data_IF_362296688716
#
_entry.id   IF_362296688716
#
_cell.length_a   1.000
_cell.length_b   1.000
_cell.length_c   1.000
_cell.angle_alpha   90.00
_cell.angle_beta   90.00
_cell.angle_gamma   90.00
#
_symmetry.space_group_name_H-M   'P 1'
#
loop_
_entity.id
_entity.type
_entity.pdbx_description
1 polymer ?
#
# COMPACT_ATOMS: atom_id res chain seq x y z
N UNK A 1 -5.51 -4.45 3.02
CA UNK A 1 -4.87 -3.77 4.19
C UNK A 1 -5.63 -2.52 4.38
N UNK A 2 -6.39 -1.62 5.72
CA UNK A 2 -6.99 -0.43 5.70
C UNK A 2 -5.75 0.69 6.82
N UNK A 3 -5.58 1.74 5.92
CA UNK A 3 -4.64 2.78 6.23
C UNK A 3 -5.17 3.80 7.14
N UNK A 4 -4.94 3.96 8.14
CA UNK A 4 -5.63 5.03 9.23
C UNK A 4 -4.18 5.86 9.92
N UNK A 5 -4.96 6.90 9.71
CA UNK A 5 -3.63 8.68 10.46
C UNK A 5 -3.15 7.82 11.78
N UNK A 6 -4.55 7.59 12.89
CA UNK A 6 -4.72 7.04 14.10
C UNK A 6 -5.43 5.43 14.11
N UNK A 7 -5.10 4.44 14.92
CA UNK A 7 -5.21 3.13 15.21
C UNK A 7 -6.22 3.03 16.37
N UNK A 8 -6.56 4.76 17.18
CA UNK A 8 -7.52 4.39 18.04
C UNK A 8 -8.97 4.81 18.02
N UNK A 9 -8.88 5.83 16.95
CA UNK A 9 -9.98 6.62 16.19
C UNK A 9 -10.66 5.79 14.82
N UNK A 10 -9.69 5.28 14.21
CA UNK A 10 -9.60 4.67 12.83
C UNK A 10 -9.57 5.73 11.76
N UNK A 11 -8.88 6.84 11.96
CA UNK A 11 -9.18 7.91 11.03
C UNK A 11 -8.59 7.70 9.85
N UNK A 12 -9.25 7.78 8.46
CA UNK A 12 -8.92 7.04 6.94
C UNK A 12 -7.79 8.37 6.44
N UNK A 13 -6.85 7.41 6.18
CA UNK A 13 -5.24 7.99 5.89
C UNK A 13 -5.71 8.14 4.21
N UNK A 14 -6.32 8.68 3.62
CA UNK A 14 -6.73 8.53 2.33
C UNK A 14 -6.13 9.16 1.49
N UNK A 15 -5.26 10.26 1.79
CA UNK A 15 -4.46 10.59 1.15
C UNK A 15 -3.15 9.90 1.02
N UNK A 16 -2.47 9.38 2.28
CA UNK A 16 -1.62 8.91 2.23
C UNK A 16 -1.69 7.26 1.32
N UNK A 17 -3.16 6.57 1.34
CA UNK A 17 -3.18 5.30 0.51
C UNK A 17 -3.11 5.82 -1.14
N UNK A 18 -3.65 6.76 -2.00
CA UNK A 18 -3.45 7.95 -2.65
C UNK A 18 -1.61 7.56 -2.77
N UNK A 19 -1.25 8.15 -2.36
CA UNK A 19 0.51 8.43 -2.17
C UNK A 19 1.14 6.84 -2.06
N UNK A 20 0.77 6.09 -1.34
CA UNK A 20 1.42 4.91 -1.44
C UNK A 20 1.00 4.02 -3.12
N UNK A 21 0.05 4.28 -3.59
CA UNK A 21 -0.53 3.60 -4.72
C UNK A 21 0.28 4.75 -5.80
N UNK A 22 0.47 5.33 -6.09
CA UNK A 22 1.45 6.26 -7.29
C UNK A 22 2.73 5.85 -6.74
N UNK A 23 3.40 5.65 -5.91
CA UNK A 23 4.73 5.09 -5.53
C UNK A 23 5.00 3.88 -5.84
N UNK A 24 3.91 2.73 -5.53
CA UNK A 24 4.22 1.55 -5.85
C UNK A 24 3.80 1.56 -7.58
N UNK A 25 2.95 2.58 -8.35
CA UNK A 25 2.82 2.33 -9.60
C UNK A 25 3.96 2.70 -10.50
N UNK A 26 5.03 3.41 -9.87
CA UNK A 26 6.31 4.00 -10.57
C UNK A 26 7.51 3.17 -10.47
N UNK A 27 6.83 1.70 -9.48
CA UNK A 27 7.57 0.89 -9.29
C UNK A 27 7.19 -0.62 -9.96
N UNK A 28 6.37 -0.29 -10.75
CA UNK A 28 5.74 -1.46 -11.39
C UNK A 28 4.72 -2.13 -11.33
N UNK A 29 4.66 -1.97 -9.57
CA UNK A 29 3.04 -2.41 -9.14
C UNK A 29 1.93 -1.69 -8.63
N UNK A 30 0.63 -2.38 -9.46
CA UNK A 30 -0.62 -1.98 -9.08
C UNK A 30 -1.23 -3.00 -8.29
N UNK A 31 -2.44 -1.63 -7.13
CA UNK A 31 -3.32 -2.86 -7.08
C UNK A 31 -4.32 -1.36 -7.19
N UNK A 32 -5.61 -1.52 -6.32
CA UNK A 32 -6.77 -1.30 -5.89
C UNK A 32 -7.00 -0.03 -4.65
N UNK A 33 -7.37 0.85 -4.79
CA UNK A 33 -7.39 1.30 -3.34
C UNK A 33 -9.23 1.10 -2.93
N UNK A 34 -10.13 0.45 -1.88
CA UNK A 34 -11.26 0.81 -1.42
C UNK A 34 -11.81 1.20 -0.48
N UNK A 35 -12.59 1.93 -0.49
CA UNK A 35 -13.51 2.60 0.71
C UNK A 35 -12.29 3.93 1.22
N UNK A 36 -11.63 4.36 0.12
CA UNK A 36 -10.65 5.76 -0.15
C UNK A 36 -9.46 5.12 0.70
N UNK A 37 -9.33 4.04 1.49
CA UNK A 37 -7.82 4.18 2.32
C UNK A 37 -7.81 2.72 2.61
N UNK A 38 -8.17 1.36 1.41
CA UNK A 38 -8.37 -0.29 1.95
C UNK A 38 -7.62 -0.72 0.67
N UNK A 39 -6.00 -1.03 0.75
CA UNK A 39 -5.12 -1.38 0.04
C UNK A 39 -5.63 -2.68 -0.96
N UNK A 40 -5.93 -3.19 -1.36
CA UNK A 40 -6.88 -4.19 -1.83
C UNK A 40 -5.84 -4.72 -3.34
N UNK A 41 -5.35 -6.22 -2.45
CA UNK A 41 -3.82 -6.54 -3.40
C UNK A 41 -4.56 -7.78 -4.42
N UNK A 42 -4.62 -8.01 -5.20
CA UNK A 42 -5.27 -9.36 -5.93
C UNK A 42 -3.92 -9.94 -6.60
N UNK A 43 -3.13 -10.37 -6.49
CA UNK A 43 -2.31 -11.31 -7.31
C UNK A 43 -3.26 -12.58 -7.91
N UNK A 44 -1.96 -12.69 -9.37
CA UNK A 44 -2.59 -14.05 -10.23
C UNK A 44 -2.32 -15.19 -9.23
N UNK A 45 -2.94 -16.22 -9.39
CA UNK A 45 -2.90 -17.53 -8.67
C UNK A 45 -1.73 -18.33 -9.05
N UNK A 46 -1.09 -17.96 -9.56
CA UNK A 46 -0.34 -18.93 -10.49
C UNK A 46 1.50 -17.49 -10.43
N UNK A 47 1.03 -16.69 -9.58
CA UNK A 47 2.42 -16.06 -8.97
C UNK A 47 3.54 -16.84 -7.98
N UNK A 48 4.93 -16.45 -8.55
CA UNK A 48 5.73 -17.22 -7.82
C UNK A 48 6.23 -16.47 -6.22
N UNK A 49 6.72 -17.27 -5.46
CA UNK A 49 7.49 -16.76 -3.58
C UNK A 49 7.89 -15.61 -4.21
N UNK A 50 8.73 -15.46 -4.98
CA UNK A 50 9.62 -14.57 -5.41
C UNK A 50 9.24 -13.20 -5.86
N UNK A 51 8.68 -13.64 -7.30
CA UNK A 51 7.28 -12.24 -7.11
C UNK A 51 6.39 -11.29 -6.36
N UNK A 52 5.77 -12.40 -5.63
CA UNK A 52 4.60 -12.06 -4.65
C UNK A 52 6.03 -11.16 -3.71
N UNK A 53 7.20 -11.39 -3.24
CA UNK A 53 8.34 -10.99 -2.01
C UNK A 53 8.89 -9.31 -2.64
N UNK A 54 8.74 -9.88 -3.91
CA UNK A 54 9.59 -8.75 -4.74
C UNK A 54 8.19 -7.49 -4.94
N UNK A 55 7.00 -7.68 -4.54
CA UNK A 55 5.67 -7.10 -5.17
C UNK A 55 5.96 -6.60 -3.34
N UNK A 56 5.88 -7.01 -2.34
CA UNK A 56 5.93 -6.96 -0.98
C UNK A 56 6.91 -5.82 -0.57
N UNK A 57 8.07 -6.36 -1.33
CA UNK A 57 9.26 -4.96 -0.56
C UNK A 57 8.85 -3.94 -1.51
N UNK A 58 8.52 -4.04 -2.52
CA UNK A 58 7.91 -2.69 -3.23
C UNK A 58 6.85 -1.47 -2.62
N UNK A 59 6.18 -2.62 -2.01
CA UNK A 59 4.97 -1.97 -1.18
C UNK A 59 5.03 -0.90 0.17
N UNK A 60 6.40 -2.11 0.83
CA UNK A 60 6.67 -1.85 2.24
C UNK A 60 7.68 -0.74 2.20
N UNK A 61 8.43 -0.15 0.86
CA UNK A 61 9.28 0.70 1.04
C UNK A 61 8.31 1.78 0.72
N UNK A 62 7.04 1.95 -0.29
CA UNK A 62 5.80 2.86 -0.37
C UNK A 62 5.99 3.78 0.96
N UNK A 63 4.96 2.43 1.70
CA UNK A 63 4.35 2.87 3.22
C UNK A 63 5.51 3.25 3.82
N UNK A 64 6.69 2.89 3.70
CA UNK A 64 8.01 3.66 5.02
C UNK A 64 7.65 4.60 4.13
N UNK A 65 7.69 5.09 2.98
CA UNK A 65 8.32 6.87 2.21
C UNK A 65 7.22 7.15 2.42
N UNK A 66 5.81 7.36 2.53
CA UNK A 66 4.70 7.98 3.28
C UNK A 66 4.62 8.59 4.52
N UNK A 67 4.88 7.42 5.40
CA UNK A 67 4.57 7.13 6.73
C UNK A 67 5.52 7.43 7.93
N UNK A 68 7.05 7.07 7.59
CA UNK A 68 8.50 7.83 8.15
C UNK A 68 8.30 9.25 9.05
N UNK A 69 7.49 10.08 8.09
CA UNK A 69 7.74 11.28 8.12
C UNK A 69 6.75 12.11 9.00
N UNK A 70 5.63 10.81 9.72
CA UNK A 70 4.43 11.32 10.83
C UNK A 70 4.87 11.14 11.92
N UNK A 71 6.10 10.87 12.17
CA UNK A 71 6.63 10.89 14.14
C UNK A 71 7.25 12.17 14.44
#
# INVERSE_FOLDING_TARGET
>A
MELVKNRQIKEKATIQAEKVLYLCIEQGLSFKISQGCVLTLAPPLIISPEELNLAMDKLEYALTQVFRHNI
#
